data_IF_619338714165
#
_entry.id   IF_619338714165
#
_cell.length_a   1.000
_cell.length_b   1.000
_cell.length_c   1.000
_cell.angle_alpha   90.00
_cell.angle_beta   90.00
_cell.angle_gamma   90.00
#
_symmetry.space_group_name_H-M   'P 1'
#
loop_
_entity.id
_entity.type
_entity.pdbx_description
1 polymer ?
#
# COMPACT_ATOMS: atom_id res chain seq x y z
N UNK A 1 -1.92 -4.59 7.38
CA UNK A 1 -1.11 -3.60 6.27
C UNK A 1 0.55 -3.09 5.92
N UNK A 2 0.74 -3.18 5.24
CA UNK A 2 1.95 -2.29 4.85
C UNK A 2 2.76 -1.19 4.99
N UNK A 3 3.74 -1.23 5.01
CA UNK A 3 4.20 0.62 5.26
C UNK A 3 3.98 1.24 4.03
N UNK A 4 4.07 2.43 4.28
CA UNK A 4 3.57 3.83 3.01
C UNK A 4 4.95 3.64 1.86
N UNK A 5 6.38 3.36 2.50
CA UNK A 5 7.62 3.10 2.08
C UNK A 5 7.32 1.93 0.81
N UNK A 6 6.51 0.84 1.88
CA UNK A 6 6.42 -1.04 1.18
C UNK A 6 5.27 -0.12 -0.61
N UNK A 7 4.28 0.32 -0.31
CA UNK A 7 4.01 0.65 -1.19
C UNK A 7 4.29 1.49 -2.10
N UNK A 8 5.00 2.56 -1.80
CA UNK A 8 6.28 3.90 -2.99
C UNK A 8 6.84 2.69 -3.74
N UNK A 9 7.75 1.51 -3.11
CA UNK A 9 8.79 0.94 -3.64
C UNK A 9 8.34 0.04 -4.75
N UNK A 10 6.90 -0.74 -4.49
CA UNK A 10 6.25 -1.17 -5.37
C UNK A 10 5.52 -0.50 -6.46
N UNK A 11 5.54 0.89 -6.31
CA UNK A 11 5.11 1.73 -7.18
C UNK A 11 5.87 1.98 -7.72
N UNK A 12 7.00 2.45 -7.23
CA UNK A 12 8.54 2.58 -8.18
C UNK A 12 8.67 2.00 -9.15
N UNK A 13 8.94 0.71 -8.99
CA UNK A 13 9.01 -0.85 -10.33
C UNK A 13 7.94 -1.04 -10.61
N UNK A 14 7.00 -0.84 -10.32
CA UNK A 14 5.71 -0.83 -11.46
C UNK A 14 5.46 0.26 -12.99
N UNK A 15 5.79 1.51 -12.25
CA UNK A 15 5.72 2.83 -13.35
C UNK A 15 6.32 2.27 -14.43
N UNK A 16 7.95 1.45 -14.53
CA UNK A 16 8.25 1.88 -15.49
C UNK A 16 7.62 0.66 -16.69
N UNK A 17 6.83 -0.41 -16.22
CA UNK A 17 5.95 -1.28 -16.83
C UNK A 17 4.90 -1.08 -17.08
N UNK A 18 4.16 0.07 -16.60
CA UNK A 18 2.50 0.29 -17.59
C UNK A 18 2.39 1.46 -17.66
N UNK A 19 2.46 1.37 -19.22
CA UNK A 19 2.58 2.68 -20.03
C UNK A 19 1.20 3.43 -19.82
N UNK A 20 1.56 4.94 -19.75
CA UNK A 20 0.69 5.98 -20.14
C UNK A 20 -0.01 6.09 -18.04
N UNK A 21 1.06 5.72 -16.98
CA UNK A 21 0.81 6.34 -15.61
C UNK A 21 1.10 7.85 -15.43
N UNK A 22 0.36 8.54 -14.47
CA UNK A 22 0.82 9.86 -14.09
C UNK A 22 1.61 9.39 -12.84
N UNK A 23 2.68 9.68 -12.29
CA UNK A 23 3.63 8.69 -11.47
C UNK A 23 3.09 9.71 -9.95
N UNK A 24 2.83 10.46 -9.98
CA UNK A 24 2.33 11.20 -9.08
C UNK A 24 1.06 10.64 -8.81
N UNK A 25 -0.12 10.94 -9.44
CA UNK A 25 -1.56 10.54 -8.88
C UNK A 25 -1.25 8.43 -8.69
N UNK A 26 -0.24 8.10 -9.30
CA UNK A 26 -0.66 6.76 -9.32
C UNK A 26 0.32 6.58 -7.60
N UNK A 27 1.31 7.30 -6.89
CA UNK A 27 2.21 7.34 -6.29
C UNK A 27 1.04 7.76 -4.99
N UNK A 28 0.32 8.87 -5.21
CA UNK A 28 -0.88 9.22 -4.42
C UNK A 28 -1.91 8.15 -4.21
N UNK A 29 -2.15 7.30 -5.37
CA UNK A 29 -3.35 6.59 -4.95
C UNK A 29 -2.71 5.50 -4.38
N UNK A 30 -1.53 5.06 -4.61
CA UNK A 30 -0.81 3.79 -3.49
C UNK A 30 -1.10 4.17 -1.99
N UNK A 31 -1.34 5.24 -1.34
CA UNK A 31 -1.71 5.74 -0.42
C UNK A 31 -2.82 5.92 0.19
N UNK A 32 -3.73 6.43 -1.02
CA UNK A 32 -5.20 7.11 -0.42
C UNK A 32 -6.00 5.91 0.38
N UNK A 33 -5.86 4.74 0.54
CA UNK A 33 -6.50 4.12 1.57
C UNK A 33 -6.24 4.16 2.80
N UNK A 34 -4.95 4.90 3.04
CA UNK A 34 -4.19 4.99 4.50
C UNK A 34 -4.92 6.54 5.24
N UNK A 35 -6.21 7.00 4.28
CA UNK A 35 -5.89 8.75 4.08
C UNK A 35 -7.48 8.98 5.32
N UNK A 36 -7.75 8.07 6.01
CA UNK A 36 -8.81 8.67 6.70
C UNK A 36 -8.32 9.37 7.54
N UNK A 37 -9.07 10.28 8.31
CA UNK A 37 -8.65 11.27 9.53
C UNK A 37 -9.00 10.53 10.72
N UNK A 38 -7.80 10.85 11.37
CA UNK A 38 -7.66 9.85 12.85
C UNK A 38 -8.72 10.84 13.37
N UNK A 39 -9.60 10.05 14.42
CA UNK A 39 -10.17 11.09 15.60
C UNK A 39 -8.61 11.73 16.78
N UNK A 40 -8.91 12.26 17.96
CA UNK A 40 -7.85 12.53 18.65
C UNK A 40 -6.86 11.56 19.34
N UNK A 41 -7.69 10.69 19.67
CA UNK A 41 -7.00 9.39 19.91
C UNK A 41 -6.28 8.25 19.02
N UNK A 42 -6.91 8.91 17.71
CA UNK A 42 -6.15 7.69 16.94
C UNK A 42 -6.85 6.01 17.10
N UNK A 43 -7.86 6.64 17.12
CA UNK A 43 -8.69 4.97 17.32
C UNK A 43 -9.55 5.06 16.93
N UNK A 44 -10.45 5.81 15.97
CA UNK A 44 -11.16 6.01 14.62
C UNK A 44 -10.54 7.09 13.89
N UNK A 45 -11.54 6.44 12.52
CA UNK A 45 -10.93 6.73 11.34
C UNK A 45 -12.11 7.66 10.47
N UNK A 46 -12.16 8.62 9.80
CA UNK A 46 -13.43 9.05 9.05
C UNK A 46 -12.64 9.23 7.81
N UNK A 47 -12.95 8.71 6.42
CA UNK A 47 -13.76 7.70 6.84
C UNK A 47 -13.58 6.41 7.03
N UNK A 48 -13.67 5.16 7.92
CA UNK A 48 -13.43 4.36 8.46
C UNK A 48 -12.76 3.48 7.70
N UNK A 49 -11.71 2.01 8.29
CA UNK A 49 -10.88 1.57 7.02
C UNK A 49 -11.65 0.33 6.32
N UNK A 50 -12.74 0.10 7.34
CA UNK A 50 -13.78 -0.86 6.46
C UNK A 50 -13.80 -0.33 5.34
N UNK A 51 -14.70 0.98 5.11
CA UNK A 51 -14.91 1.88 3.82
C UNK A 51 -13.78 1.83 2.51
N UNK A 52 -12.58 2.26 3.04
CA UNK A 52 -11.22 2.27 2.30
C UNK A 52 -10.82 1.75 2.00
N UNK A 53 -10.30 0.15 2.69
CA UNK A 53 -9.55 -0.80 2.42
C UNK A 53 -10.87 -1.78 1.89
N UNK A 54 -12.49 -1.88 1.81
CA UNK A 54 -13.00 -2.14 1.59
C UNK A 54 -12.84 -3.93 1.88
N UNK A 55 -12.84 -3.81 3.50
CA UNK A 55 -12.29 -5.05 4.22
C UNK A 55 -13.58 -5.84 4.47
N UNK A 56 -13.12 -7.16 4.56
CA UNK A 56 -14.48 -8.31 4.42
C UNK A 56 -14.22 -8.55 5.31
N UNK A 57 -15.88 -9.47 5.96
CA UNK A 57 -15.87 -10.01 7.42
C UNK A 57 -15.37 -11.04 7.04
N UNK A 58 -15.47 -12.60 6.72
CA UNK A 58 -15.12 -13.60 6.61
C UNK A 58 -13.83 -13.16 6.82
N UNK A 59 -13.07 -14.03 7.90
CA UNK A 59 -11.26 -14.45 8.25
C UNK A 59 -10.32 -14.71 7.14
N UNK A 60 -11.69 -15.95 6.69
CA UNK A 60 -10.81 -16.98 5.68
C UNK A 60 -10.70 -16.46 4.33
N UNK A 61 -11.08 -15.03 3.75
CA UNK A 61 -11.06 -14.62 2.72
C UNK A 61 -9.73 -13.69 3.06
N UNK A 62 -9.54 -12.99 1.78
CA UNK A 62 -8.50 -12.27 1.55
C UNK A 62 -9.09 -11.01 2.33
N UNK A 63 -7.87 -9.94 3.10
CA UNK A 63 -8.51 -9.11 4.41
C UNK A 63 -9.14 -7.69 3.57
N UNK A 64 -9.10 -7.26 2.26
CA UNK A 64 -9.64 -6.53 1.49
C UNK A 64 -10.07 -7.04 0.20
N UNK A 65 -11.35 -6.65 0.10
CA UNK A 65 -12.10 -7.18 -1.43
C UNK A 65 -11.59 -6.62 -2.41
N UNK A 66 -9.99 -5.95 -3.03
CA UNK A 66 -9.68 -5.27 -4.10
C UNK A 66 -10.78 -5.75 -5.18
N UNK A 67 -11.22 -6.46 -6.08
CA UNK A 67 -11.72 -6.80 -6.75
C UNK A 67 -12.93 -6.08 -7.05
N UNK A 68 -13.51 -5.63 -6.21
CA UNK A 68 -15.14 -5.01 -5.71
C UNK A 68 -14.60 -3.69 -5.91
N UNK A 69 -13.67 -2.85 -5.94
CA UNK A 69 -13.31 -1.45 -6.16
C UNK A 69 -12.68 -1.84 -7.85
N UNK A 70 -11.98 -2.74 -7.91
CA UNK A 70 -11.49 -3.02 -9.33
C UNK A 70 -12.56 -2.85 -10.35
N UNK A 71 -13.60 -3.55 -10.27
CA UNK A 71 -14.88 -3.02 -11.19
C UNK A 71 -16.03 -1.84 -10.72
N UNK A 72 -16.03 -1.37 -9.98
CA UNK A 72 -16.98 -0.25 -9.23
C UNK A 72 -15.62 0.90 -10.27
N UNK A 73 -14.92 0.61 -10.06
CA UNK A 73 -13.85 2.24 -10.18
C UNK A 73 -12.74 2.00 -10.87
N UNK A 74 -12.64 0.97 -11.79
CA UNK A 74 -11.36 0.78 -12.89
C UNK A 74 -11.51 -0.19 -13.85
N UNK A 75 -12.34 -1.04 -14.20
CA UNK A 75 -12.23 -1.92 -15.15
C UNK A 75 -13.21 -1.01 -16.36
N UNK A 76 -13.93 -0.24 -15.72
CA UNK A 76 -14.57 1.01 -17.29
C UNK A 76 -13.61 2.21 -17.97
N UNK A 77 -12.54 2.58 -16.98
CA UNK A 77 -11.23 3.02 -17.56
C UNK A 77 -10.76 2.75 -18.66
N UNK A 78 -10.42 3.38 -19.52
CA UNK A 78 -9.60 3.47 -20.40
C UNK A 78 -7.73 4.28 -19.96
N UNK A 79 -6.72 3.32 -20.25
CA UNK A 79 -5.45 4.15 -20.20
C UNK A 79 -4.75 4.73 -21.65
N UNK A 80 -5.88 4.72 -22.40
CA UNK A 80 -5.07 5.94 -23.62
C UNK A 80 -6.57 7.41 -23.44
N UNK A 81 -7.29 7.25 -22.28
CA UNK A 81 -8.17 8.66 -22.51
C UNK A 81 -7.91 9.56 -22.00
N UNK A 82 -7.84 10.86 -22.08
CA UNK A 82 -7.28 11.96 -21.44
C UNK A 82 -7.49 11.81 -20.14
N UNK A 83 -8.07 10.50 -19.33
CA UNK A 83 -8.00 10.81 -17.81
C UNK A 83 -7.21 9.99 -16.97
N UNK A 84 -6.05 10.10 -17.66
CA UNK A 84 -4.48 9.22 -16.99
C UNK A 84 -4.85 9.66 -15.49
N UNK A 85 -4.78 10.57 -15.04
CA UNK A 85 -4.81 10.73 -13.49
C UNK A 85 -5.56 10.22 -13.10
N UNK A 86 -7.00 9.96 -13.19
CA UNK A 86 -8.14 9.42 -12.31
C UNK A 86 -7.57 7.93 -12.69
N UNK A 87 -7.60 7.71 -14.06
CA UNK A 87 -7.11 6.10 -14.02
C UNK A 87 -5.72 5.70 -13.32
N UNK A 88 -4.50 6.39 -13.23
CA UNK A 88 -3.56 6.09 -12.44
C UNK A 88 -3.40 5.91 -10.79
N UNK A 89 -4.36 7.19 -10.51
CA UNK A 89 -5.00 7.24 -8.68
C UNK A 89 -5.45 6.06 -8.49
N UNK A 90 -6.43 5.41 -9.28
CA UNK A 90 -7.61 4.16 -9.42
C UNK A 90 -7.04 2.97 -9.00
N UNK A 91 -5.49 3.01 -10.37
CA UNK A 91 -4.89 1.77 -10.46
C UNK A 91 -3.90 1.64 -9.02
N UNK A 92 -3.40 2.68 -8.64
CA UNK A 92 -2.79 2.80 -7.28
C UNK A 92 -3.45 2.36 -6.28
N UNK A 93 -4.42 3.15 -6.29
CA UNK A 93 -5.77 2.82 -5.31
C UNK A 93 -5.81 0.88 -4.89
N UNK A 94 -6.28 0.67 -6.25
CA UNK A 94 -6.46 -1.38 -6.56
C UNK A 94 -4.77 -1.89 -5.78
N UNK A 95 -3.63 -1.22 -6.25
CA UNK A 95 -2.46 -2.03 -6.19
C UNK A 95 -2.04 -2.01 -4.75
N UNK A 96 -2.53 -1.07 -3.70
CA UNK A 96 -2.70 -0.92 -2.85
C UNK A 96 -3.31 -2.20 -1.61
N UNK A 97 -4.75 -2.16 -1.93
CA UNK A 97 -5.51 -3.21 -1.20
C UNK A 97 -5.22 -4.62 -1.81
N UNK A 98 -4.57 -4.92 -2.64
CA UNK A 98 -3.84 -6.07 -3.14
C UNK A 98 -2.52 -6.30 -2.33
N UNK A 99 -1.62 -5.22 -2.26
CA UNK A 99 -0.02 -5.33 -1.53
C UNK A 99 -0.54 -5.58 -0.40
N UNK A 100 -1.74 -4.94 0.66
CA UNK A 100 -1.79 -5.38 1.83
C UNK A 100 -2.80 -6.75 2.16
N UNK A 101 -3.45 -7.19 1.14
CA UNK A 101 -3.89 -8.67 1.05
C UNK A 101 -2.24 -9.61 1.05
N UNK A 102 -1.34 -9.28 0.20
CA UNK A 102 -0.44 -9.88 0.14
C UNK A 102 0.55 -9.66 1.61
N UNK A 103 0.94 -9.01 1.86
CA UNK A 103 1.11 -8.04 2.83
C UNK A 103 0.98 -9.40 4.26
N UNK A 104 -0.76 -8.84 4.44
CA UNK A 104 -0.86 -9.94 5.68
C UNK A 104 -0.36 -11.42 5.65
N UNK A 105 -0.94 -11.71 3.83
CA UNK A 105 -0.06 -13.34 4.01
C UNK A 105 1.03 -14.11 4.25
N UNK A 106 1.77 -12.99 3.91
CA UNK A 106 3.22 -13.05 3.32
C UNK A 106 3.92 -12.71 4.42
N UNK A 107 3.84 -11.54 5.59
CA UNK A 107 4.24 -11.20 6.58
C UNK A 107 3.68 -10.89 7.96
N UNK A 108 2.42 -10.31 8.09
CA UNK A 108 1.73 -9.87 9.04
C UNK A 108 1.41 -11.13 9.53
N UNK A 109 0.55 -12.15 9.28
CA UNK A 109 0.13 -13.20 10.00
C UNK A 109 0.76 -14.35 10.32
N UNK A 110 2.37 -14.49 9.43
CA UNK A 110 3.33 -15.63 9.62
C UNK A 110 4.13 -14.33 11.30
N UNK A 111 4.12 -13.06 10.91
CA UNK A 111 4.96 -13.02 12.65
C UNK A 111 4.07 -12.70 13.65
N UNK A 112 2.83 -12.86 13.30
CA UNK A 112 2.04 -12.92 14.43
C UNK A 112 1.81 -14.85 14.71
N UNK A 113 2.25 -15.06 14.10
CA UNK A 113 2.19 -17.07 14.43
C UNK A 113 3.85 -16.98 14.89
N UNK A 114 4.75 -16.49 14.29
CA UNK A 114 6.19 -16.56 15.01
C UNK A 114 6.17 -16.01 16.59
N UNK A 115 5.42 -15.03 16.97
CA UNK A 115 5.27 -14.32 18.30
C UNK A 115 3.73 -14.17 18.74
N UNK A 116 3.24 -15.40 18.66
CA UNK A 116 2.07 -15.57 18.95
C UNK A 116 1.67 -15.23 21.03
N UNK A 117 3.50 -15.73 21.38
CA UNK A 117 3.23 -15.46 22.95
C UNK A 117 3.24 -13.71 23.84
N UNK A 118 3.34 -13.11 22.70
CA UNK A 118 3.99 -11.42 22.93
C UNK A 118 2.34 -10.63 22.68
N UNK A 119 1.99 -11.13 21.30
CA UNK A 119 0.50 -10.52 21.05
C UNK A 119 -0.68 -11.27 22.20
N UNK A 120 -0.33 -12.40 22.98
CA UNK A 120 -1.85 -13.13 23.18
C UNK A 120 -1.03 -12.24 24.86
N UNK A 121 -0.27 -12.00 25.24
CA UNK A 121 0.27 -10.90 26.58
C UNK A 121 -0.16 -9.49 26.24
N UNK A 122 0.20 -8.94 25.32
CA UNK A 122 -0.24 -7.25 24.91
C UNK A 122 -0.54 -7.42 23.17
N UNK A 123 -1.53 -6.80 23.10
CA UNK A 123 -2.16 -6.34 21.76
C UNK A 123 -1.44 -5.45 21.38
N UNK A 124 -0.94 -4.87 21.62
CA UNK A 124 0.40 -3.68 21.69
C UNK A 124 1.58 -3.49 20.91
N UNK A 125 1.44 -5.06 21.09
CA UNK A 125 2.99 -5.80 20.58
C UNK A 125 3.33 -4.94 19.00
N UNK A 126 2.04 -5.27 18.60
CA UNK A 126 2.24 -4.93 17.06
C UNK A 126 3.06 -3.56 16.78
N UNK A 127 3.28 -2.17 17.46
CA UNK A 127 3.77 -0.89 17.65
C UNK A 127 5.24 -1.47 18.07
N UNK A 128 5.87 -2.28 18.45
CA UNK A 128 6.79 -2.90 19.29
C UNK A 128 7.62 -3.82 17.44
N UNK A 129 6.40 -4.94 17.03
CA UNK A 129 6.84 -4.97 15.37
C UNK A 129 7.20 -3.95 14.24
N UNK A 130 6.20 -3.09 14.38
CA UNK A 130 6.41 -2.31 13.51
C UNK A 130 7.40 -0.80 13.66
N UNK A 131 7.89 -0.82 14.46
CA UNK A 131 9.39 0.13 14.61
C UNK A 131 10.35 -0.64 13.72
N UNK A 132 10.85 -2.16 13.65
CA UNK A 132 11.22 -2.74 12.18
C UNK A 132 10.62 -2.28 11.06
N UNK A 133 9.71 -2.29 11.11
CA UNK A 133 8.80 -1.85 9.48
C UNK A 133 9.22 -0.86 8.85
N UNK A 134 9.44 0.22 9.98
CA UNK A 134 9.44 1.27 10.17
C UNK A 134 10.60 2.28 10.10
N UNK A 135 11.77 1.20 10.69
CA UNK A 135 12.97 1.78 10.43
C UNK A 135 13.50 1.01 9.00
N UNK A 136 13.16 -0.02 8.31
CA UNK A 136 13.44 -0.32 6.95
C UNK A 136 13.06 0.56 6.32
N UNK A 137 11.65 0.97 6.32
CA UNK A 137 11.27 2.39 5.43
C UNK A 137 12.29 3.49 5.78
N UNK A 138 12.63 3.94 7.15
CA UNK A 138 13.40 5.37 6.93
C UNK A 138 15.04 4.61 5.98
N UNK A 139 15.66 3.69 6.86
CA UNK A 139 16.69 3.32 6.15
C UNK A 139 16.60 3.59 4.27
N UNK A 140 15.49 2.74 3.92
CA UNK A 140 15.25 2.98 2.73
C UNK A 140 15.83 4.12 1.59
N UNK A 141 14.88 5.34 2.34
CA UNK A 141 14.48 6.61 2.24
C UNK A 141 15.74 7.51 2.15
N UNK A 142 16.41 6.85 3.53
CA UNK A 142 17.76 7.79 3.80
C UNK A 142 18.87 7.22 2.87
N UNK A 143 18.95 6.45 2.26
CA UNK A 143 19.77 5.38 1.15
C UNK A 143 19.85 5.59 0.13
N UNK A 144 18.59 6.09 -0.67
CA UNK A 144 18.17 6.06 -2.07
C UNK A 144 17.60 7.77 -2.23
N UNK A 145 18.25 8.75 -1.98
CA UNK A 145 17.57 9.99 -2.78
C UNK A 145 16.82 10.15 -4.02
N UNK A 146 16.58 9.52 -4.57
CA UNK A 146 16.12 8.80 -6.02
C UNK A 146 14.87 8.11 -6.08
N UNK A 147 14.55 7.81 -4.73
CA UNK A 147 13.59 7.04 -4.55
C UNK A 147 12.20 7.74 -4.69
N UNK A 148 10.95 6.80 -5.22
CA UNK A 148 9.46 7.82 -5.57
C UNK A 148 9.36 8.85 -4.46
N UNK A 149 9.56 8.48 -3.53
CA UNK A 149 8.88 8.97 -2.06
C UNK A 149 9.45 10.48 -2.59
N UNK A 150 11.09 10.36 -2.67
CA UNK A 150 11.91 11.94 -2.89
C UNK A 150 11.14 12.89 -4.42
N UNK A 151 11.57 12.12 -5.39
CA UNK A 151 11.19 12.52 -6.60
C UNK A 151 10.06 13.11 -6.64
N UNK A 152 9.04 12.12 -6.20
CA UNK A 152 7.56 12.42 -6.97
C UNK A 152 7.11 12.44 -6.04
N UNK A 153 6.65 11.78 -5.20
CA UNK A 153 5.57 12.10 -3.70
C UNK A 153 5.59 13.24 -3.15
N UNK A 154 6.89 13.00 -2.48
CA UNK A 154 7.38 14.13 -1.61
C UNK A 154 6.27 15.72 -2.78
N UNK A 155 6.61 16.03 -3.86
CA UNK A 155 6.17 17.39 -4.46
C UNK A 155 4.86 16.88 -4.96
N UNK A 156 3.90 15.75 -5.30
CA UNK A 156 2.82 15.43 -5.58
C UNK A 156 1.51 16.15 -4.65
N UNK A 157 0.96 16.93 -5.03
CA UNK A 157 -0.38 17.20 -4.82
C UNK A 157 -1.86 16.45 -5.11
N UNK A 158 -2.91 16.73 -4.49
CA UNK A 158 -3.95 16.18 -4.92
C UNK A 158 -5.40 17.43 -4.88
N UNK A 159 -5.65 17.68 -5.86
CA UNK A 159 -6.55 18.32 -6.01
C UNK A 159 -7.91 17.96 -6.71
N UNK A 160 -7.95 16.64 -6.59
CA UNK A 160 -9.40 16.18 -7.41
C UNK A 160 -10.39 15.53 -6.49
N UNK A 161 -11.52 15.23 -7.38
CA UNK A 161 -12.18 13.95 -6.71
C UNK A 161 -12.88 13.08 -7.13
N UNK A 162 -12.02 11.76 -7.17
CA UNK A 162 -11.87 10.53 -8.28
C UNK A 162 -12.83 9.65 -7.33
N UNK A 163 -13.11 9.75 -6.12
CA UNK A 163 -13.72 9.00 -4.95
C UNK A 163 -14.52 9.19 -4.47
N UNK A 164 -16.04 9.30 -4.45
CA UNK A 164 -17.03 10.11 -3.55
C UNK A 164 -16.93 9.50 -2.46
N UNK A 165 -16.23 8.24 -1.87
CA UNK A 165 -16.47 8.15 -0.29
C UNK A 165 -14.88 8.23 0.23
N UNK A 166 -14.30 8.73 -0.55
CA UNK A 166 -12.59 9.50 -0.32
C UNK A 166 -12.57 11.01 -0.12
N UNK A 167 -12.88 11.92 0.86
CA UNK A 167 -12.57 13.41 0.73
C UNK A 167 -11.42 13.58 0.35
N UNK A 168 -11.46 14.71 -0.54
CA UNK A 168 -9.62 15.05 -0.79
C UNK A 168 -9.35 15.62 0.31
N UNK A 169 -9.40 16.38 1.19
CA UNK A 169 -9.00 16.84 2.69
C UNK A 169 -8.70 15.72 3.35
N UNK A 170 -9.30 14.38 2.99
CA UNK A 170 -8.42 13.82 4.18
C UNK A 170 -7.38 12.36 3.33
N UNK A 171 -7.35 12.88 2.14
CA UNK A 171 -5.79 12.94 1.38
C UNK A 171 -4.92 13.73 1.41
N UNK A 172 -5.38 14.87 1.54
CA UNK A 172 -4.19 15.76 1.38
C UNK A 172 -3.50 16.31 3.17
N UNK A 173 -4.47 16.02 4.41
CA UNK A 173 -4.07 15.65 5.13
C UNK A 173 -2.95 14.63 5.63
N UNK A 174 -3.24 13.77 5.38
CA UNK A 174 -2.61 12.20 5.07
C UNK A 174 -0.73 12.48 4.12
N UNK A 175 -1.28 12.76 3.15
CA UNK A 175 -0.11 13.41 2.27
C UNK A 175 0.86 14.24 2.69
N UNK A 176 0.65 15.45 3.88
CA UNK A 176 1.09 16.44 4.64
C UNK A 176 1.95 15.80 5.71
N UNK A 177 1.04 14.61 6.38
CA UNK A 177 1.52 13.77 7.60
C UNK A 177 2.76 13.00 7.03
N UNK A 178 2.52 12.41 6.00
CA UNK A 178 3.56 11.35 5.27
C UNK A 178 4.98 12.04 4.68
N UNK A 179 4.92 12.89 4.38
CA UNK A 179 6.00 14.17 3.49
C UNK A 179 7.15 14.33 4.97
N UNK A 180 5.99 14.88 5.68
CA UNK A 180 6.50 15.81 6.89
C UNK A 180 7.35 14.41 7.79
N UNK A 181 6.63 13.30 8.36
CA UNK A 181 7.22 12.25 8.87
C UNK A 181 8.28 11.62 8.41
N UNK A 182 8.73 11.13 6.78
CA UNK A 182 10.09 10.67 6.49
C UNK A 182 11.26 11.71 6.22
N UNK A 183 10.64 12.80 6.45
CA UNK A 183 11.79 14.37 6.52
C UNK A 183 12.18 14.31 7.65
N UNK A 184 11.75 14.16 8.82
CA UNK A 184 12.17 13.93 10.29
C UNK A 184 13.77 13.50 10.69
N UNK A 185 14.32 14.19 11.10
CA UNK A 185 15.94 13.58 12.00
C UNK A 185 16.15 13.89 13.02
N UNK A 186 14.95 13.81 14.24
CA UNK A 186 14.65 13.86 15.32
C UNK A 186 15.49 13.17 16.06
N UNK A 187 15.87 12.81 17.31
CA UNK A 187 16.56 11.97 17.32
C UNK A 187 15.80 10.66 17.96
N UNK A 188 14.36 10.85 18.40
CA UNK A 188 13.00 9.50 18.55
C UNK A 188 12.85 8.98 17.22
N UNK A 189 13.07 9.21 15.57
CA UNK A 189 12.67 8.72 14.82
C UNK A 189 14.72 7.87 14.53
N UNK A 190 15.56 8.68 14.46
CA UNK A 190 16.89 8.69 14.48
C UNK A 190 17.22 7.11 15.35
N UNK A 191 16.54 7.09 16.61
CA UNK A 191 16.60 6.07 17.42
C UNK A 191 15.96 4.59 16.86
N UNK A 192 15.02 4.87 16.13
CA UNK A 192 13.84 4.12 15.93
C UNK A 192 14.80 3.38 14.32
N UNK A 193 15.24 3.82 14.06
CA UNK A 193 15.86 3.92 12.37
C UNK A 193 17.50 3.50 12.98
N UNK A 194 18.42 3.82 13.73
CA UNK A 194 19.67 3.93 14.23
C UNK A 194 19.80 2.24 14.84
N UNK A 195 19.01 2.71 15.88
CA UNK A 195 19.20 1.42 16.88
C UNK A 195 18.02 0.01 16.61
N UNK A 196 17.47 0.23 15.46
CA UNK A 196 17.17 -1.22 14.94
C UNK A 196 17.39 -2.70 15.16
N UNK A 197 16.95 -3.21 15.73
CA UNK A 197 17.26 -4.91 16.06
C UNK A 197 17.13 -6.03 15.56
N UNK A 198 15.75 -5.61 14.40
CA UNK A 198 16.11 -6.32 12.70
C UNK A 198 15.43 -7.44 13.59
N UNK A 199 14.55 -7.81 14.66
CA UNK A 199 14.25 -9.16 15.25
C UNK A 199 12.65 -9.40 14.19
N UNK A 200 12.13 -8.30 13.91
CA UNK A 200 10.51 -8.94 13.55
C UNK A 200 10.58 -9.24 11.40
N UNK A 201 11.18 -7.81 11.19
CA UNK A 201 11.82 -8.28 9.49
C UNK A 201 12.99 -7.79 9.49
N UNK A 202 13.84 -8.48 8.41
CA UNK A 202 14.55 -8.17 8.21
C UNK A 202 14.49 -7.61 6.49
N UNK A 203 15.57 -6.81 5.84
CA UNK A 203 15.63 -6.64 4.80
C UNK A 203 15.85 -6.94 3.86
N UNK A 204 16.56 -8.65 4.23
CA UNK A 204 16.41 -9.45 2.92
C UNK A 204 14.87 -10.09 2.83
N UNK A 205 14.20 -10.10 3.83
CA UNK A 205 12.76 -10.51 3.81
C UNK A 205 11.84 -9.48 3.70
N UNK A 206 12.16 -8.08 3.53
CA UNK A 206 11.32 -7.01 2.95
C UNK A 206 11.60 -7.14 0.87
N UNK A 207 12.49 -7.59 0.59
CA UNK A 207 13.70 -7.40 -0.44
C UNK A 207 12.81 -8.38 -1.39
N UNK A 208 12.80 -9.53 -0.87
CA UNK A 208 11.72 -10.78 -1.09
C UNK A 208 10.64 -10.49 -1.27
N UNK A 209 9.49 -9.83 -0.62
CA UNK A 209 8.40 -9.70 -0.57
C UNK A 209 8.41 -8.92 -2.06
N UNK A 210 9.18 -7.38 -1.90
CA UNK A 210 8.34 -6.11 -2.73
C UNK A 210 8.99 -6.93 -3.98
N UNK A 211 9.59 -7.84 -4.57
CA UNK A 211 9.90 -8.48 -5.84
C UNK A 211 8.95 -9.08 -5.91
N UNK A 212 8.57 -10.26 -5.20
CA UNK A 212 7.22 -11.07 -5.35
C UNK A 212 5.66 -10.34 -5.55
N UNK A 213 5.73 -9.07 -4.93
CA UNK A 213 4.75 -8.73 -5.04
C UNK A 213 4.49 -7.64 -6.37
N UNK A 214 5.41 -7.18 -7.04
CA UNK A 214 6.11 -6.15 -8.05
C UNK A 214 5.43 -7.55 -9.08
N UNK A 215 6.01 -8.32 -9.28
CA UNK A 215 5.90 -9.39 -10.14
C UNK A 215 4.41 -9.51 -10.00
N UNK A 216 3.75 -10.29 -9.17
CA UNK A 216 1.94 -10.58 -9.21
C UNK A 216 1.31 -9.36 -9.35
N UNK A 217 1.75 -7.84 -8.94
CA UNK A 217 0.81 -6.75 -9.20
C UNK A 217 0.78 -6.88 -10.55
N UNK A 218 1.88 -7.01 -11.10
CA UNK A 218 1.85 -6.48 -12.78
C UNK A 218 1.31 -7.77 -13.73
N UNK A 219 1.77 -9.00 -13.41
CA UNK A 219 0.87 -9.94 -14.28
C UNK A 219 -0.61 -10.17 -13.94
N UNK A 220 -1.36 -10.19 -12.53
CA UNK A 220 -2.54 -9.61 -12.19
C UNK A 220 -3.21 -8.60 -12.66
N UNK A 221 -2.38 -7.51 -13.03
CA UNK A 221 -2.87 -6.39 -13.84
C UNK A 221 -2.85 -6.56 -15.57
N UNK A 222 -1.94 -7.18 -15.87
CA UNK A 222 -2.42 -7.85 -17.32
C UNK A 222 -2.94 -8.51 -17.94
N UNK A 223 -3.41 -9.47 -17.07
CA UNK A 223 -4.31 -10.43 -16.92
C UNK A 223 -5.62 -9.78 -16.80
N UNK A 224 -6.19 -8.83 -16.31
CA UNK A 224 -7.30 -8.18 -15.94
C UNK A 224 -7.39 -7.56 -16.97
N UNK A 225 -6.26 -6.69 -17.65
CA UNK A 225 -6.67 -5.98 -19.02
C UNK A 225 -7.22 -6.78 -20.08
N UNK A 226 -6.74 -7.94 -20.00
CA UNK A 226 -7.54 -9.17 -21.28
C UNK A 226 -9.10 -9.31 -21.06
N UNK A 227 -9.82 -8.68 -19.93
CA UNK A 227 -11.32 -8.78 -19.62
C UNK A 227 -11.61 -10.28 -18.81
N UNK A 228 -10.63 -10.73 -17.99
CA UNK A 228 -11.13 -12.35 -17.80
C UNK A 228 -12.50 -12.24 -16.90
N UNK A 229 -13.23 -13.31 -16.96
CA UNK A 229 -14.09 -13.93 -16.03
C UNK A 229 -13.97 -13.90 -14.59
N UNK A 230 -14.27 -13.04 -13.88
CA UNK A 230 -14.04 -12.54 -12.39
C UNK A 230 -15.02 -12.85 -11.79
N UNK A 231 -16.48 -13.41 -11.85
CA UNK A 231 -17.43 -13.57 -11.78
C UNK A 231 -17.55 -14.53 -10.26
N UNK A 232 -18.25 -14.00 -9.32
CA UNK A 232 -17.71 -14.85 -7.81
C UNK A 232 -16.19 -14.18 -7.04
N UNK A 233 -15.59 -13.80 -7.57
CA UNK A 233 -13.95 -13.14 -7.00
C UNK A 233 -14.40 -12.00 -6.29
N UNK A 234 -13.56 -11.89 -5.29
CA UNK A 234 -13.54 -10.65 -4.61
C UNK A 234 -11.58 -9.71 -4.06
N UNK A 235 -11.20 -10.75 -4.57
CA UNK A 235 -9.58 -10.40 -4.38
C UNK A 235 -8.81 -11.39 -5.69
N UNK A 236 -7.98 -10.58 -6.21
CA UNK A 236 -6.89 -10.94 -7.23
C UNK A 236 -5.78 -12.38 -6.49
N UNK A 237 -5.62 -11.82 -5.40
CA UNK A 237 -4.97 -13.63 -4.67
C UNK A 237 -6.24 -14.39 -5.23
N UNK A 238 -7.44 -14.80 -5.53
CA UNK A 238 -8.01 -15.84 -5.85
C UNK A 238 -8.40 -16.51 -7.55
N UNK A 239 -7.58 -15.15 -8.05
CA UNK A 239 -7.28 -15.80 -10.02
C UNK A 239 -5.77 -16.34 -9.50
N UNK A 240 -6.36 -17.24 -10.83
CA UNK A 240 -5.34 -18.27 -12.02
C UNK A 240 -4.97 -17.71 -12.85
N UNK A 241 -3.34 -16.55 -12.56
CA UNK A 241 -2.98 -16.33 -13.94
C UNK A 241 -1.27 -16.68 -13.68
N UNK A 242 -0.75 -16.49 -14.54
CA UNK A 242 0.70 -17.37 -14.76
C UNK A 242 1.22 -15.96 -13.73
N UNK A 243 2.67 -16.88 -13.40
CA UNK A 243 3.25 -15.90 -12.52
C UNK A 243 4.54 -16.02 -13.41
N UNK A 244 4.98 -15.23 -14.64
CA UNK A 244 5.87 -14.95 -15.12
C UNK A 244 7.38 -14.56 -14.28
N UNK A 245 8.31 -15.22 -13.40
CA UNK A 245 9.62 -14.89 -13.17
C UNK A 245 10.20 -14.69 -14.52
N UNK A 246 10.45 -13.74 -14.40
CA UNK A 246 11.61 -13.28 -15.50
C UNK A 246 13.39 -12.95 -15.14
#
# INVERSE_FOLDING_TARGET
>A
MATWIVHLRIAEQLIPRIIGVDESYFSIGNIAPDSGIPDEKWEKFDPPPKILHFLQEDPAAPRCADLVFYQAYLMSLSQWSSTSRCFSFRLGYFFHLVTDNLWDRKIGIPTQERYKSEFDADSKFIWEVKRDWYGLDFEYVRREPQALFWRIFLHGSYNEEFLDFLPKAAIAERLAYIKQFYQRTDERIENWYIRRPDIYLKESEMDLFLSEAVEFLFNGYQFLQNNPDITGKHSMLELNFPLSFS
#
